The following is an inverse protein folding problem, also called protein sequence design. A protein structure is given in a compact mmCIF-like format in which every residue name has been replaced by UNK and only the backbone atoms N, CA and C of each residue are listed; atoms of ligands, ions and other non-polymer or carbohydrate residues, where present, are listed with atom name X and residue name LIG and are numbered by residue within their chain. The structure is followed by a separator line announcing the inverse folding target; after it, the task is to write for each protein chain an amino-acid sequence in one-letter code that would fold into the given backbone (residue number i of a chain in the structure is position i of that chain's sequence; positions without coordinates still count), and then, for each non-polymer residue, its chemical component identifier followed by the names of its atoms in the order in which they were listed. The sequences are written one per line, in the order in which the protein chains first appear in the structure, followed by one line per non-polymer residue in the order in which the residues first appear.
data_IF_967441058431
#
_entry.id   IF_967441058431
#
_cell.length_a   1.000
_cell.length_b   1.000
_cell.length_c   1.000
_cell.angle_alpha   90.00
_cell.angle_beta   90.00
_cell.angle_gamma   90.00
#
_symmetry.space_group_name_H-M   'P 1'
#
loop_
_entity.id
_entity.type
_entity.pdbx_description
1 polymer ?
#
# COMPACT_ATOMS: atom_id res chain seq x y z
N UNK A 1 -5.77 4.65 -23.98
CA UNK A 1 -6.35 3.34 -24.24
C UNK A 1 -6.30 2.65 -22.38
N UNK A 2 -4.70 2.01 -22.34
CA UNK A 2 -4.56 1.30 -21.43
C UNK A 2 -5.04 1.46 -20.43
N UNK A 3 -5.37 2.92 -19.32
CA UNK A 3 -5.91 3.57 -18.44
C UNK A 3 -7.42 3.30 -18.17
N UNK A 4 -8.03 3.36 -19.71
CA UNK A 4 -9.47 3.38 -19.72
C UNK A 4 -9.97 2.25 -18.99
N UNK A 5 -9.26 0.70 -20.07
CA UNK A 5 -9.45 -0.22 -20.38
C UNK A 5 -9.52 -0.71 -18.60
N UNK A 6 -8.42 0.11 -17.72
CA UNK A 6 -8.34 -0.83 -16.49
C UNK A 6 -9.23 0.12 -15.25
N UNK A 7 -10.11 1.25 -15.57
CA UNK A 7 -10.80 2.11 -15.23
C UNK A 7 -12.51 1.70 -15.37
N UNK A 8 -12.52 1.31 -16.63
CA UNK A 8 -13.97 0.77 -16.98
C UNK A 8 -14.65 -0.82 -17.26
N UNK A 9 -13.44 -1.29 -17.49
CA UNK A 9 -13.61 -3.09 -17.73
C UNK A 9 -14.73 -3.88 -16.47
N UNK A 10 -15.60 -4.50 -16.98
CA UNK A 10 -16.31 -5.24 -15.82
C UNK A 10 -15.29 -6.23 -15.49
N UNK A 11 -14.70 -7.43 -16.90
CA UNK A 11 -14.11 -8.18 -16.38
C UNK A 11 -12.50 -8.53 -15.89
N UNK A 12 -11.91 -6.77 -15.83
CA UNK A 12 -11.05 -6.44 -15.34
C UNK A 12 -10.81 -6.01 -13.34
N UNK A 13 -12.07 -5.68 -13.59
CA UNK A 13 -12.49 -5.44 -11.89
C UNK A 13 -12.57 -6.36 -10.70
N UNK A 14 -12.74 -8.02 -11.68
CA UNK A 14 -12.59 -9.04 -11.15
C UNK A 14 -11.22 -9.61 -10.87
N UNK A 15 -10.41 -9.26 -11.73
CA UNK A 15 -9.43 -9.55 -11.56
C UNK A 15 -8.31 -8.65 -10.78
N UNK A 16 -8.50 -7.75 -10.27
CA UNK A 16 -8.01 -6.03 -9.90
C UNK A 16 -8.30 -6.50 -8.31
N UNK A 17 -9.85 -7.43 -7.98
CA UNK A 17 -10.16 -7.66 -6.50
C UNK A 17 -9.39 -8.75 -6.27
N UNK A 18 -8.79 -9.58 -6.98
CA UNK A 18 -7.94 -10.70 -6.93
C UNK A 18 -6.52 -10.13 -6.56
N UNK A 19 -6.24 -9.77 -7.11
CA UNK A 19 -4.68 -8.29 -6.92
C UNK A 19 -4.68 -7.38 -6.01
N UNK A 20 -5.57 -7.72 -5.55
CA UNK A 20 -5.79 -6.12 -3.95
C UNK A 20 -5.51 -7.26 -3.10
N UNK A 21 -6.72 -8.36 -2.63
CA UNK A 21 -6.35 -9.51 -2.08
C UNK A 21 -5.34 -10.08 -1.32
N UNK A 22 -4.43 -10.64 -2.72
CA UNK A 22 -3.41 -10.77 -2.74
C UNK A 22 -1.99 -9.52 -1.77
N UNK A 23 -2.47 -8.56 -2.21
CA UNK A 23 -0.97 -7.36 -2.20
C UNK A 23 -1.74 -7.20 -0.62
N UNK A 24 -2.93 -7.28 -0.18
CA UNK A 24 -3.66 -6.51 1.13
C UNK A 24 -2.84 -8.06 2.24
N UNK A 25 -3.40 -9.87 1.68
CA UNK A 25 -2.77 -10.43 2.53
C UNK A 25 -1.43 -10.46 2.96
N UNK A 26 -0.33 -9.97 1.51
CA UNK A 26 0.73 -10.17 1.87
C UNK A 26 1.69 -9.00 2.88
N UNK A 27 0.97 -7.54 2.82
CA UNK A 27 0.83 -6.68 4.10
C UNK A 27 0.63 -7.36 5.07
N UNK A 28 -0.56 -7.44 5.38
CA UNK A 28 -1.38 -8.12 6.29
C UNK A 28 -0.41 -9.49 7.33
N UNK A 29 0.42 -10.29 6.63
CA UNK A 29 0.68 -11.18 6.92
C UNK A 29 2.51 -10.69 7.20
N UNK A 30 2.74 -10.00 6.65
CA UNK A 30 4.06 -9.12 7.33
C UNK A 30 4.43 -8.05 8.22
N UNK A 31 3.11 -7.93 8.52
CA UNK A 31 2.92 -6.83 10.00
C UNK A 31 2.47 -7.71 10.71
N UNK A 32 1.57 -9.01 10.57
CA UNK A 32 1.27 -9.79 11.95
C UNK A 32 2.29 -10.67 12.43
N UNK A 33 3.37 -10.74 11.08
CA UNK A 33 4.70 -11.45 11.60
C UNK A 33 5.19 -10.57 12.56
N UNK A 34 5.84 -9.16 12.27
CA UNK A 34 5.98 -8.59 13.26
C UNK A 34 5.29 -8.41 14.50
N UNK A 35 3.99 -8.14 14.95
CA UNK A 35 3.30 -8.54 16.01
C UNK A 35 3.56 -9.12 17.01
N UNK A 36 3.70 -10.97 16.01
CA UNK A 36 3.73 -12.02 16.89
C UNK A 36 5.20 -12.66 17.53
N UNK A 37 5.86 -11.87 17.02
CA UNK A 37 7.49 -12.02 16.73
C UNK A 37 8.55 -11.38 17.98
N UNK A 38 7.77 -11.22 18.70
CA UNK A 38 8.54 -10.74 19.95
C UNK A 38 9.11 -9.32 20.15
N UNK A 39 8.59 -8.11 19.15
CA UNK A 39 8.75 -7.31 19.14
C UNK A 39 9.55 -6.73 17.75
N UNK A 40 9.21 -6.28 16.92
CA UNK A 40 10.09 -5.61 15.51
C UNK A 40 10.78 -4.44 16.23
N UNK A 41 12.47 -4.46 15.40
CA UNK A 41 13.32 -3.31 15.53
C UNK A 41 13.82 -3.77 14.01
N UNK A 42 13.41 -2.42 13.77
CA UNK A 42 14.02 -1.83 12.28
C UNK A 42 15.25 -1.30 12.15
N UNK A 43 16.05 -0.94 13.60
CA UNK A 43 17.47 -0.65 13.65
C UNK A 43 18.11 -1.35 12.85
N UNK A 44 18.66 -2.49 13.33
CA UNK A 44 19.34 -3.36 12.52
C UNK A 44 19.63 -3.11 10.95
N UNK A 45 17.81 -3.36 10.69
CA UNK A 45 17.77 -3.42 9.08
C UNK A 45 18.09 -1.58 8.50
N UNK A 46 17.78 -0.81 9.14
CA UNK A 46 18.31 1.06 8.90
C UNK A 46 19.81 0.73 9.05
N UNK A 47 20.68 0.28 10.11
CA UNK A 47 22.06 0.20 9.99
C UNK A 47 22.65 -0.48 8.40
N UNK A 48 22.07 -1.67 8.50
CA UNK A 48 22.69 -2.03 7.44
C UNK A 48 22.41 -1.14 6.10
N UNK A 49 21.20 -0.57 6.07
CA UNK A 49 21.18 0.09 4.31
C UNK A 49 22.12 1.26 4.38
N UNK A 50 22.60 1.90 5.63
CA UNK A 50 23.32 2.45 5.45
C UNK A 50 24.63 2.06 5.62
N UNK A 51 25.20 1.45 5.66
CA UNK A 51 26.42 1.04 5.13
C UNK A 51 26.94 0.12 3.55
N UNK A 52 25.12 0.01 3.51
CA UNK A 52 25.09 -0.27 1.86
C UNK A 52 25.60 0.87 0.98
N UNK A 53 25.36 2.12 1.94
CA UNK A 53 25.53 3.61 0.94
C UNK A 53 26.91 3.58 0.52
N UNK A 54 27.63 2.71 1.24
CA UNK A 54 29.38 3.07 0.79
C UNK A 54 29.43 1.85 0.06
N UNK A 55 31.28 2.63 -0.65
CA UNK A 55 31.55 1.37 -1.74
C UNK A 55 31.23 1.72 -3.10
N UNK A 56 31.98 1.48 -4.04
CA UNK A 56 32.36 1.25 -5.04
C UNK A 56 31.21 1.35 -6.22
N UNK A 57 30.00 0.55 -5.54
CA UNK A 57 28.51 0.45 -5.88
C UNK A 57 27.43 0.48 -5.01
N UNK A 58 27.49 1.66 -4.51
CA UNK A 58 26.56 1.79 -3.56
C UNK A 58 25.25 1.61 -3.80
N UNK A 59 24.62 0.14 -2.91
CA UNK A 59 22.56 0.06 -3.46
C UNK A 59 21.97 1.06 -2.81
N UNK A 60 22.52 1.92 -1.92
CA UNK A 60 21.44 2.47 -0.56
C UNK A 60 21.81 4.08 -1.50
N UNK A 61 21.14 5.01 -1.88
CA UNK A 61 21.69 6.50 -2.42
C UNK A 61 21.83 6.81 -1.11
N UNK A 62 22.82 7.98 -1.24
CA UNK A 62 23.14 8.97 -0.31
C UNK A 62 22.88 10.10 0.35
N UNK A 63 21.27 10.39 -0.03
CA UNK A 63 20.14 11.41 0.29
C UNK A 63 19.60 10.16 1.02
N UNK A 64 19.18 8.79 1.12
CA UNK A 64 18.26 7.87 1.46
C UNK A 64 19.20 7.93 2.96
N UNK A 65 20.13 7.48 2.57
CA UNK A 65 20.93 7.20 3.75
C UNK A 65 21.21 8.40 4.64
N UNK A 66 21.42 9.39 4.36
CA UNK A 66 21.14 10.55 5.17
C UNK A 66 19.91 11.16 6.17
N UNK A 67 18.63 10.45 5.22
CA UNK A 67 17.17 10.91 6.19
C UNK A 67 17.23 9.22 6.72
N UNK A 68 17.94 8.14 6.77
CA UNK A 68 17.99 6.90 7.45
C UNK A 68 18.41 7.64 8.96
N UNK A 69 19.73 7.91 8.68
CA UNK A 69 20.65 8.61 9.70
C UNK A 69 20.47 9.54 10.63
N UNK A 70 19.55 10.75 10.00
CA UNK A 70 19.37 12.06 11.04
C UNK A 70 17.73 11.82 11.08
N UNK A 71 17.19 11.07 10.57
CA UNK A 71 15.77 11.04 11.26
C UNK A 71 15.30 9.79 11.69
N UNK A 72 15.66 8.57 10.40
CA UNK A 72 14.79 7.21 11.18
C UNK A 72 15.37 6.76 12.77
N UNK A 73 16.33 6.68 12.52
CA UNK A 73 17.64 5.97 13.70
C UNK A 73 17.54 6.66 15.00
N UNK A 74 17.28 8.02 14.81
CA UNK A 74 16.93 9.02 16.21
C UNK A 74 15.81 8.52 16.31
N UNK A 75 14.56 8.47 15.94
CA UNK A 75 13.17 8.09 16.34
C UNK A 75 12.78 6.86 15.69
N UNK A 76 13.60 5.73 16.25
CA UNK A 76 13.21 4.13 15.53
C UNK A 76 11.91 3.71 16.34
N UNK A 77 11.43 4.58 17.63
CA UNK A 77 10.22 3.67 18.10
C UNK A 77 9.19 3.90 17.19
N UNK A 78 8.69 4.97 16.79
CA UNK A 78 7.77 5.47 15.66
C UNK A 78 8.17 5.12 14.25
N UNK A 79 9.25 4.62 13.60
CA UNK A 79 9.17 3.81 12.62
C UNK A 79 8.71 2.55 13.02
N UNK A 80 9.44 2.01 14.13
CA UNK A 80 8.54 0.31 14.36
C UNK A 80 7.60 0.65 14.34
N UNK A 81 6.88 1.32 15.08
CA UNK A 81 5.33 2.00 15.58
C UNK A 81 4.92 1.93 14.08
N UNK A 82 4.81 3.07 13.04
CA UNK A 82 4.58 3.33 12.08
C UNK A 82 4.31 1.83 10.68
N UNK A 83 5.48 1.09 11.09
CA UNK A 83 5.60 0.34 9.88
C UNK A 83 4.60 -1.02 10.27
N UNK A 84 5.03 -1.11 11.18
CA UNK A 84 3.86 -2.69 11.48
C UNK A 84 3.00 -2.16 11.50
N UNK A 85 2.27 -1.03 12.30
CA UNK A 85 0.55 -0.44 11.88
C UNK A 85 0.15 -0.39 10.29
N UNK A 86 0.98 0.15 10.05
CA UNK A 86 0.93 0.44 8.65
C UNK A 86 1.15 -0.81 7.49
N UNK A 87 1.36 -1.34 7.50
CA UNK A 87 1.81 -2.95 7.04
C UNK A 87 0.00 -3.69 7.45
N UNK A 88 -0.43 -3.63 9.00
CA UNK A 88 -1.47 -4.29 8.86
C UNK A 88 -2.80 -3.50 8.57
N UNK A 89 -3.03 -2.53 8.30
CA UNK A 89 -3.43 -1.20 7.95
C UNK A 89 -4.50 -1.25 6.40
N UNK A 90 -2.82 -1.14 5.84
CA UNK A 90 -2.71 -1.50 4.85
C UNK A 90 -3.30 -2.82 4.25
N UNK A 91 -2.82 -3.82 4.58
CA UNK A 91 -3.20 -4.43 4.54
C UNK A 91 -4.68 -4.98 4.86
N UNK A 92 -5.69 -4.85 6.12
CA UNK A 92 -6.78 -4.54 6.05
C UNK A 92 -7.43 -3.92 4.82
N UNK A 93 -6.93 -3.11 4.75
CA UNK A 93 -7.79 -1.89 3.84
C UNK A 93 -7.89 -2.24 2.79
N UNK A 94 -6.80 -2.88 2.24
CA UNK A 94 -6.74 -3.86 0.65
C UNK A 94 -7.64 -4.70 0.63
N UNK A 95 -7.99 -5.70 1.47
CA UNK A 95 -8.40 -6.97 1.49
C UNK A 95 -9.90 -6.80 1.87
N UNK A 96 -10.38 -5.92 2.22
CA UNK A 96 -11.62 -5.64 2.55
C UNK A 96 -12.05 -4.06 1.37
N UNK A 97 -11.16 -3.85 0.92
CA UNK A 97 -11.35 -3.21 -0.48
C UNK A 97 -12.04 -1.96 0.45
N UNK A 98 -11.52 -0.94 1.05
CA UNK A 98 -12.39 0.50 2.24
C UNK A 98 -11.01 1.18 2.03
N UNK A 99 -11.23 2.54 1.49
CA UNK A 99 -10.33 3.26 1.07
C UNK A 99 -9.06 2.79 -0.01
N UNK A 100 -9.29 1.77 -0.74
CA UNK A 100 -8.61 1.39 -1.46
C UNK A 100 -7.27 2.03 -1.85
N UNK A 101 -7.56 3.39 -2.76
CA UNK A 101 -6.66 4.20 -2.82
C UNK A 101 -5.84 4.91 -1.81
N UNK A 102 -6.06 4.82 -0.81
CA UNK A 102 -5.23 5.54 -0.08
C UNK A 102 -4.45 4.34 0.84
N UNK A 103 -4.93 3.03 1.22
CA UNK A 103 -4.21 2.12 1.65
C UNK A 103 -3.10 1.33 0.65
N UNK A 104 -3.02 1.51 -0.88
CA UNK A 104 -2.85 1.22 -2.31
C UNK A 104 -1.10 2.55 -2.38
N UNK A 105 -1.61 3.55 -1.88
CA UNK A 105 -0.86 4.72 -1.92
C UNK A 105 0.23 4.59 -0.59
N UNK A 106 -0.30 4.15 0.40
CA UNK A 106 0.59 4.26 1.81
C UNK A 106 1.58 2.42 1.49
N UNK A 107 0.78 1.68 1.10
CA UNK A 107 1.42 0.30 0.62
C UNK A 107 3.14 0.78 -0.38
N UNK A 108 2.51 1.44 -1.37
CA UNK A 108 3.50 1.84 -2.25
C UNK A 108 4.26 2.70 -1.10
N UNK A 109 4.76 4.17 -0.78
CA UNK A 109 5.18 4.90 0.46
C UNK A 109 6.21 3.60 0.86
N UNK A 110 5.90 2.89 1.67
CA UNK A 110 6.48 1.79 2.62
C UNK A 110 7.14 0.84 1.83
N UNK A 111 6.60 0.56 0.29
CA UNK A 111 7.35 -0.85 -0.53
C UNK A 111 8.51 -0.25 -1.00
N UNK A 112 8.23 1.56 -1.62
CA UNK A 112 9.27 2.05 -1.79
C UNK A 112 10.55 2.35 -0.65
N UNK A 113 10.21 2.91 0.38
CA UNK A 113 10.84 2.98 1.68
C UNK A 113 12.24 1.64 2.16
N UNK A 114 11.18 0.34 1.78
CA UNK A 114 12.30 -0.48 1.49
C UNK A 114 12.91 -0.71 0.53
N UNK A 115 12.47 -0.44 -0.93
CA UNK A 115 13.40 -0.39 -2.01
C UNK A 115 14.74 0.16 -1.94
N UNK A 116 13.86 1.46 -1.25
CA UNK A 116 15.48 2.59 -0.96
C UNK A 116 16.89 2.29 -0.24
N UNK A 117 15.89 1.49 0.72
CA UNK A 117 16.71 0.42 1.93
C UNK A 117 17.61 -0.27 1.33
N UNK A 118 17.64 -0.76 0.29
CA UNK A 118 18.65 -1.92 -0.20
C UNK A 118 17.17 -2.98 -0.47
N UNK A 119 15.96 -3.28 -0.05
CA UNK A 119 15.60 -4.36 -0.15
C UNK A 119 14.49 -4.67 -2.00
N UNK A 120 15.58 -5.94 -2.54
CA UNK A 120 14.93 -5.82 -4.23
C UNK A 120 14.53 -6.73 -4.25
N UNK A 121 13.82 -8.01 -3.19
CA UNK A 121 12.93 -9.26 -3.31
C UNK A 121 11.80 -8.93 -4.15
N UNK A 122 10.90 -9.44 -2.85
CA UNK A 122 9.65 -9.17 -3.90
C UNK A 122 8.84 -7.96 -3.89
N UNK A 123 9.39 -6.73 -3.67
CA UNK A 123 9.08 -5.84 -3.41
C UNK A 123 8.86 -4.99 -4.82
N UNK A 124 9.92 -4.99 -5.96
CA UNK A 124 9.23 -4.06 -6.87
C UNK A 124 7.94 -5.03 -7.82
N UNK A 125 7.80 -6.53 -7.46
CA UNK A 125 6.61 -7.01 -8.27
C UNK A 125 5.35 -6.00 -7.48
N UNK A 126 5.69 -6.06 -6.01
CA UNK A 126 4.00 -5.60 -5.10
C UNK A 126 3.84 -4.05 -5.71
N UNK A 127 5.22 -3.37 -6.38
CA UNK A 127 5.01 -2.23 -6.68
C UNK A 127 4.32 -1.72 -7.87
N UNK A 128 4.86 -2.64 -9.16
CA UNK A 128 4.34 -2.83 -10.27
C UNK A 128 2.41 -2.85 -10.08
N UNK A 129 1.83 -4.36 -9.03
CA UNK A 129 0.77 -4.69 -9.02
C UNK A 129 0.23 -3.26 -8.01
N UNK A 130 0.65 -3.16 -7.26
CA UNK A 130 0.04 -1.62 -6.56
C UNK A 130 -0.03 -0.47 -7.20
N UNK A 131 0.63 -0.42 -8.37
CA UNK A 131 0.24 0.87 -9.71
C UNK A 131 -0.83 0.42 -10.80
N UNK A 132 -1.03 -0.79 -10.50
CA UNK A 132 -2.14 -1.05 -11.89
C UNK A 132 -3.42 -0.95 -10.68
N UNK A 133 -3.61 -1.22 -9.10
CA UNK A 133 -4.76 -0.88 -8.44
C UNK A 133 -4.49 0.64 -8.25
N UNK A 134 -3.65 1.60 -8.06
CA UNK A 134 -3.91 2.68 -8.34
C UNK A 134 -4.68 3.18 -9.42
N UNK A 135 -3.76 3.10 -10.39
CA UNK A 135 -4.31 3.53 -12.07
C UNK A 135 -6.03 3.08 -11.90
N UNK A 136 -6.01 1.95 -11.98
CA UNK A 136 -7.52 1.45 -12.17
C UNK A 136 -8.70 2.35 -11.09
N UNK A 137 -7.93 3.32 -9.93
CA UNK A 137 -9.19 3.94 -9.35
C UNK A 137 -9.95 3.44 -9.02
N UNK A 138 -11.54 4.01 -8.99
CA UNK A 138 -13.03 3.29 -8.72
C UNK A 138 -12.95 1.98 -9.03
N UNK A 139 -12.31 1.06 -10.58
CA UNK A 139 -12.51 -0.06 -10.77
C UNK A 139 -11.75 -1.69 -9.85
N UNK A 140 -10.38 -0.79 -8.85
CA UNK A 140 -10.46 -1.81 -8.09
C UNK A 140 -10.89 -1.71 -6.61
N UNK A 141 -11.84 -0.71 -6.58
CA UNK A 141 -12.48 -1.10 -5.01
C UNK A 141 -13.94 -1.44 -5.38
N UNK A 142 -14.60 -1.85 -6.41
CA UNK A 142 -15.87 -1.82 -6.91
C UNK A 142 -16.04 -3.14 -6.02
N UNK A 143 -15.44 -4.30 -5.90
CA UNK A 143 -15.49 -5.55 -5.08
C UNK A 143 -14.85 -5.42 -3.92
N UNK A 144 -15.38 -4.34 -3.36
CA UNK A 144 -15.07 -3.86 -1.64
C UNK A 144 -16.35 -3.04 -1.07
N UNK A 145 -16.19 -2.73 -0.13
CA UNK A 145 -16.37 -1.74 1.04
C UNK A 145 -16.68 -0.29 -0.06
N UNK A 146 -16.00 0.15 -0.58
CA UNK A 146 -15.73 1.33 -1.23
C UNK A 146 -16.75 1.30 -2.31
N UNK A 147 -16.57 0.51 -2.93
CA UNK A 147 -18.00 -0.13 -4.18
C UNK A 147 -19.66 0.13 -3.63
N UNK A 148 -19.55 -0.63 -2.78
CA UNK A 148 -20.91 -0.82 -2.12
C UNK A 148 -21.11 0.60 -1.18
N UNK A 149 -20.51 1.23 -0.79
CA UNK A 149 -20.78 2.50 -0.35
C UNK A 149 -21.20 3.76 -1.14
N UNK A 150 -20.69 3.72 -2.64
CA UNK A 150 -20.90 4.20 -3.41
C UNK A 150 -21.99 3.77 -3.93
N UNK A 151 -22.63 2.82 -4.69
CA UNK A 151 -23.75 2.02 -4.83
C UNK A 151 -25.21 2.68 -4.17
N UNK A 152 -24.58 2.84 -2.43
CA UNK A 152 -26.01 3.34 -1.87
C UNK A 152 -25.96 4.65 -1.97
N UNK A 153 -24.89 5.66 -1.92
CA UNK A 153 -25.16 7.62 -1.81
C UNK A 153 -25.92 7.40 -3.22
N UNK A 154 -25.31 6.60 -4.11
CA UNK A 154 -25.82 6.90 -5.92
C UNK A 154 -27.12 6.76 -6.07
N UNK A 155 -27.79 5.62 -5.62
CA UNK A 155 -29.37 4.92 -5.25
C UNK A 155 -30.11 6.06 -4.60
N UNK A 156 -29.80 6.42 -3.15
CA UNK A 156 -30.13 7.37 -2.38
C UNK A 156 -30.61 8.82 -3.13
N UNK A 157 -29.10 9.20 -3.62
CA UNK A 157 -29.63 10.44 -4.51
C UNK A 157 -30.48 10.50 -5.45
N UNK A 158 -30.48 9.32 -6.31
CA UNK A 158 -31.61 8.88 -7.34
C UNK A 158 -33.21 8.95 -7.43
N UNK A 159 -33.32 8.43 -5.56
CA UNK A 159 -34.41 8.13 -5.12
C UNK A 159 -35.08 9.82 -4.34
N UNK A 160 -34.18 10.64 -3.95
CA UNK A 160 -34.77 11.63 -3.64
C UNK A 160 -35.13 12.89 -4.83
N UNK A 161 -33.97 12.94 -5.82
CA UNK A 161 -34.54 13.21 -7.10
C UNK A 161 -35.88 12.65 -7.20
N UNK A 162 -36.25 11.69 -7.75
CA UNK A 162 -37.65 11.44 -8.31
C UNK A 162 -38.29 11.84 -7.16
N UNK A 163 -38.26 11.96 -5.99
CA UNK A 163 -39.41 12.44 -4.67
C UNK A 163 -39.50 13.89 -5.04
N UNK A 164 -38.51 14.46 -5.55
CA UNK A 164 -38.93 15.87 -5.70
C UNK A 164 -39.53 16.53 -7.02
N UNK A 165 -38.90 15.52 -7.88
CA UNK A 165 -39.90 15.57 -9.48
C UNK A 165 -41.68 15.48 -9.40
N UNK A 166 -42.02 14.52 -8.42
CA UNK A 166 -43.47 14.21 -7.92
C UNK A 166 -44.26 15.35 -7.47
#
# INVERSE_FOLDING_TARGET
MVIQFLRENKAVSYVLAVVRIYIGYTWLMAGMKKLTGGGFDATGYLKGAIEQASGAHPAVQSWWASFLNEVAIPNIELFNFLVTWGEILVGIGLIVGCLTKTAVFFGLVMNFSYMFSGSTGVNPQLVILSMFILVSGYNAGKFGVDGFILSKILNEKSRNYKNQAA
#
